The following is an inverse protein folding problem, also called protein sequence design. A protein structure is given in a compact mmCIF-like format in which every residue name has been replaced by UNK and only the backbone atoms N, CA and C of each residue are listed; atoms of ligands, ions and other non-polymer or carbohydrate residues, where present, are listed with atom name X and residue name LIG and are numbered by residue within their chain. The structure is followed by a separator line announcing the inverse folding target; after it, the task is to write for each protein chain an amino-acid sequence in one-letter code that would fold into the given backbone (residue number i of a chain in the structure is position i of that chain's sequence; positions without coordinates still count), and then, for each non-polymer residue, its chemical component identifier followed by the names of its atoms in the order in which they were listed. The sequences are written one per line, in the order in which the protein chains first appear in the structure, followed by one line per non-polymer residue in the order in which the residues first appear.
data_IF_397617105785
#
_entry.id   IF_397617105785
#
_cell.length_a   1.000
_cell.length_b   1.000
_cell.length_c   1.000
_cell.angle_alpha   90.00
_cell.angle_beta   90.00
_cell.angle_gamma   90.00
#
_symmetry.space_group_name_H-M   'P 1'
#
loop_
_entity.id
_entity.type
_entity.pdbx_description
1 polymer ?
#
# COMPACT_ATOMS: atom_id res chain seq x y z
N UNK A 1 -9.68 -63.17 -14.68
CA UNK A 1 -10.58 -62.27 -15.03
C UNK A 1 -10.36 -61.03 -14.84
N UNK A 2 -9.51 -59.93 -15.38
CA UNK A 2 -9.38 -58.88 -15.32
C UNK A 2 -10.40 -57.95 -15.72
N UNK A 3 -10.37 -56.95 -14.60
CA UNK A 3 -11.70 -55.78 -15.47
C UNK A 3 -10.32 -54.61 -14.96
N UNK A 4 -10.14 -54.16 -16.29
CA UNK A 4 -9.59 -52.41 -16.61
C UNK A 4 -10.32 -51.88 -16.35
N UNK A 5 -9.73 -50.79 -14.93
CA UNK A 5 -10.68 -49.24 -14.78
C UNK A 5 -9.59 -48.48 -15.75
N UNK A 6 -10.36 -47.70 -17.24
CA UNK A 6 -9.99 -46.82 -17.20
C UNK A 6 -9.82 -45.54 -16.96
N UNK A 7 -9.16 -44.73 -16.60
CA UNK A 7 -8.78 -43.30 -16.24
C UNK A 7 -10.15 -41.70 -16.76
N UNK A 8 -10.95 -41.64 -15.84
CA UNK A 8 -11.91 -40.59 -16.40
C UNK A 8 -10.85 -39.72 -16.78
N UNK A 9 -10.98 -39.16 -18.13
CA UNK A 9 -10.46 -37.50 -18.85
C UNK A 9 -11.09 -36.52 -17.60
N UNK A 10 -10.48 -36.01 -17.38
CA UNK A 10 -10.83 -34.53 -16.95
C UNK A 10 -11.30 -34.33 -18.63
N UNK A 11 -12.78 -33.24 -18.07
CA UNK A 11 -13.32 -32.91 -19.08
C UNK A 11 -13.22 -31.57 -19.36
N UNK A 12 -12.56 -31.59 -20.53
CA UNK A 12 -12.92 -29.76 -21.11
C UNK A 12 -13.88 -29.09 -20.62
N UNK A 13 -14.08 -28.47 -19.68
CA UNK A 13 -15.05 -27.29 -19.07
C UNK A 13 -14.64 -26.35 -19.05
N UNK A 14 -14.68 -25.13 -20.11
CA UNK A 14 -14.65 -23.76 -20.64
C UNK A 14 -13.41 -23.91 -21.28
N UNK A 15 -13.33 -23.23 -22.67
CA UNK A 15 -12.56 -22.84 -23.46
C UNK A 15 -13.69 -21.42 -24.08
N UNK A 16 -14.12 -20.58 -23.26
CA UNK A 16 -14.92 -19.85 -23.47
C UNK A 16 -15.37 -18.87 -22.55
N UNK A 17 -14.61 -18.83 -21.45
CA UNK A 17 -14.78 -17.81 -20.36
C UNK A 17 -14.19 -16.42 -21.26
N UNK A 18 -14.68 -15.39 -21.24
CA UNK A 18 -14.66 -14.34 -22.16
C UNK A 18 -12.76 -13.33 -21.17
N UNK A 19 -12.16 -13.69 -21.45
CA UNK A 19 -11.03 -12.67 -20.65
C UNK A 19 -11.20 -12.04 -20.00
N UNK A 20 -10.68 -11.12 -18.91
CA UNK A 20 -11.13 -10.18 -18.31
C UNK A 20 -9.93 -9.66 -18.20
N UNK A 21 -9.93 -7.91 -17.77
CA UNK A 21 -9.07 -7.15 -17.82
C UNK A 21 -8.14 -7.22 -16.77
N UNK A 22 -9.06 -8.07 -15.29
CA UNK A 22 -8.67 -8.18 -13.91
C UNK A 22 -9.28 -9.17 -13.62
N UNK A 23 -8.62 -10.14 -12.55
CA UNK A 23 -9.12 -10.87 -11.92
C UNK A 23 -9.46 -10.67 -10.58
N UNK A 24 -11.06 -11.00 -10.07
CA UNK A 24 -11.21 -10.83 -8.55
C UNK A 24 -11.81 -11.92 -7.97
N UNK A 25 -12.08 -11.89 -6.61
CA UNK A 25 -12.35 -12.38 -5.52
C UNK A 25 -13.16 -12.10 -4.50
N UNK A 26 -14.57 -12.23 -4.25
CA UNK A 26 -15.28 -11.53 -2.81
C UNK A 26 -14.95 -12.16 -1.70
N UNK A 27 -14.54 -11.85 -0.29
CA UNK A 27 -14.16 -12.27 0.64
C UNK A 27 -15.33 -12.95 1.52
N UNK A 28 -15.81 -14.07 1.31
CA UNK A 28 -16.46 -15.01 2.17
C UNK A 28 -16.74 -14.26 3.57
N UNK A 29 -15.34 -14.10 4.82
CA UNK A 29 -15.27 -13.40 6.16
C UNK A 29 -15.53 -12.01 5.93
N UNK A 30 -15.83 -11.39 5.31
CA UNK A 30 -16.16 -9.34 5.42
C UNK A 30 -17.36 -9.68 5.83
N UNK A 31 -16.83 -9.07 7.45
CA UNK A 31 -18.31 -8.26 8.23
C UNK A 31 -18.58 -9.23 9.49
N UNK A 32 -17.80 -10.38 9.08
CA UNK A 32 -18.19 -11.03 10.44
C UNK A 32 -17.39 -10.44 11.77
N UNK A 33 -18.48 -10.58 12.74
CA UNK A 33 -18.40 -10.02 14.03
C UNK A 33 -17.21 -10.80 14.85
N UNK A 34 -16.30 -11.14 14.56
CA UNK A 34 -15.45 -11.94 15.31
C UNK A 34 -14.60 -10.49 15.80
N UNK A 35 -13.95 -11.06 16.92
CA UNK A 35 -12.71 -10.34 17.74
C UNK A 35 -11.71 -10.47 16.92
N UNK A 36 -11.36 -9.58 16.17
CA UNK A 36 -10.10 -9.48 15.34
C UNK A 36 -8.47 -9.33 16.58
N UNK A 37 -8.49 -9.42 17.40
CA UNK A 37 -6.79 -9.48 18.44
C UNK A 37 -6.01 -8.40 17.30
N UNK A 38 -5.70 -8.58 16.39
CA UNK A 38 -4.97 -7.83 15.32
C UNK A 38 -5.50 -6.69 14.55
N UNK A 39 -6.81 -6.39 15.06
CA UNK A 39 -7.66 -5.03 15.14
C UNK A 39 -7.30 -4.01 16.26
N UNK A 40 -7.30 -4.66 17.32
CA UNK A 40 -7.27 -3.88 18.36
C UNK A 40 -5.68 -3.77 18.69
N UNK A 41 -4.81 -4.71 18.39
CA UNK A 41 -3.49 -3.92 18.76
C UNK A 41 -2.91 -3.14 17.78
N UNK A 42 -3.01 -3.27 16.52
CA UNK A 42 -3.15 -2.32 15.37
C UNK A 42 -4.07 -0.89 16.07
N UNK A 43 -5.25 -0.52 16.63
CA UNK A 43 -5.82 0.42 16.28
C UNK A 43 -6.15 0.87 18.19
N UNK A 44 -5.28 0.92 18.57
CA UNK A 44 -5.49 1.09 20.26
C UNK A 44 -6.09 2.25 20.25
N UNK A 45 -6.89 2.42 21.89
CA UNK A 45 -7.78 4.31 21.75
C UNK A 45 -6.28 5.28 21.61
N UNK A 46 -6.88 6.39 20.47
CA UNK A 46 -5.76 7.41 20.72
C UNK A 46 -4.31 7.40 20.04
N UNK A 47 -4.25 6.07 19.21
CA UNK A 47 -3.07 6.02 18.40
C UNK A 47 -3.11 6.98 17.44
N UNK A 48 -4.49 7.23 16.67
CA UNK A 48 -4.03 7.75 15.37
C UNK A 48 -4.24 8.94 15.59
N UNK A 49 -4.45 9.80 16.64
CA UNK A 49 -3.70 11.21 17.27
C UNK A 49 -2.36 11.21 17.54
N UNK A 50 -1.94 10.28 18.38
CA UNK A 50 -0.41 10.17 18.39
C UNK A 50 0.53 10.15 17.45
N UNK A 51 -0.07 9.27 15.96
CA UNK A 51 0.69 9.05 15.02
C UNK A 51 0.39 10.66 14.16
N UNK A 52 -0.37 11.11 14.30
CA UNK A 52 -0.88 12.41 13.34
C UNK A 52 -0.19 14.14 14.44
N UNK A 53 -0.09 13.69 15.90
CA UNK A 53 0.91 15.11 16.44
C UNK A 53 2.03 14.66 16.27
N UNK A 54 2.87 13.40 15.93
CA UNK A 54 4.16 13.12 15.79
C UNK A 54 4.44 13.83 14.53
N UNK A 55 3.62 13.17 13.31
CA UNK A 55 3.66 13.89 12.10
C UNK A 55 3.78 15.78 11.96
N UNK A 56 2.62 16.39 12.93
CA UNK A 56 3.01 17.34 12.52
C UNK A 56 3.95 18.22 12.85
N UNK A 57 4.58 17.65 13.56
CA UNK A 57 6.01 18.33 14.27
C UNK A 57 7.59 18.18 13.06
N UNK A 58 7.41 17.09 12.40
CA UNK A 58 8.14 17.15 10.94
C UNK A 58 8.63 18.13 10.77
N UNK A 59 9.50 18.36 10.01
CA UNK A 59 9.90 19.51 9.07
C UNK A 59 9.39 19.26 8.05
N UNK A 60 9.04 20.57 7.51
CA UNK A 60 7.77 20.71 5.89
C UNK A 60 6.82 19.46 6.20
N UNK A 61 6.04 19.79 7.66
CA UNK A 61 4.86 18.52 7.41
C UNK A 61 3.81 19.72 7.07
N UNK A 62 3.27 19.11 5.71
CA UNK A 62 1.89 19.50 5.40
C UNK A 62 0.66 18.65 5.15
N UNK A 63 -0.62 18.81 5.13
CA UNK A 63 -1.64 17.53 4.63
C UNK A 63 -1.67 17.76 3.19
N UNK A 64 -1.23 15.98 2.76
CA UNK A 64 -1.53 16.05 1.46
C UNK A 64 -2.88 16.49 1.02
N UNK A 65 -2.73 16.84 -0.51
CA UNK A 65 -3.96 17.10 -0.89
C UNK A 65 -5.23 15.84 -1.34
N UNK A 66 -6.33 16.10 -0.95
CA UNK A 66 -7.65 15.50 -1.53
C UNK A 66 -8.04 15.64 -2.94
N UNK A 67 -8.18 15.48 -3.80
CA UNK A 67 -7.85 15.85 -5.47
C UNK A 67 -9.68 15.62 -5.45
N UNK A 68 -10.52 15.89 -6.03
CA UNK A 68 -12.10 15.80 -6.55
C UNK A 68 -11.50 15.37 -8.37
N UNK A 69 -12.11 14.26 -8.75
CA UNK A 69 -12.07 14.14 -10.33
C UNK A 69 -13.82 14.09 -10.44
N UNK A 70 -14.18 15.18 -10.74
CA UNK A 70 -15.68 15.44 -10.80
C UNK A 70 -15.89 14.75 -12.43
N UNK A 71 -15.16 15.39 -13.24
CA UNK A 71 -15.26 15.18 -14.54
C UNK A 71 -15.29 13.50 -15.08
N UNK A 72 -14.13 12.69 -14.75
CA UNK A 72 -14.55 11.19 -14.59
C UNK A 72 -15.18 10.49 -13.81
N UNK A 73 -15.57 11.10 -12.36
CA UNK A 73 -16.67 10.78 -12.12
C UNK A 73 -18.10 10.86 -12.92
N UNK A 74 -18.17 11.85 -13.34
CA UNK A 74 -19.53 11.59 -14.40
C UNK A 74 -19.50 11.16 -15.58
N UNK A 75 -18.03 10.97 -16.14
CA UNK A 75 -17.93 9.66 -17.40
C UNK A 75 -18.01 8.51 -17.13
N UNK A 76 -17.65 7.90 -15.25
CA UNK A 76 -17.94 6.82 -15.31
C UNK A 76 -19.38 6.43 -14.63
N UNK A 77 -20.27 7.20 -14.75
CA UNK A 77 -22.06 7.31 -14.08
C UNK A 77 -21.50 6.81 -12.13
N UNK A 78 -20.86 7.71 -11.56
CA UNK A 78 -20.21 7.54 -9.98
C UNK A 78 -20.55 8.67 -9.19
N UNK A 79 -20.97 8.94 -8.35
CA UNK A 79 -21.42 10.30 -7.28
C UNK A 79 -20.34 10.86 -7.30
N UNK A 80 -18.80 10.74 -6.86
CA UNK A 80 -17.55 10.91 -6.91
C UNK A 80 -16.57 10.06 -6.62
N UNK A 81 -15.34 10.81 -7.50
CA UNK A 81 -14.05 10.06 -7.26
C UNK A 81 -13.24 11.47 -6.44
N UNK A 82 -12.70 10.67 -5.56
CA UNK A 82 -11.55 11.16 -3.96
C UNK A 82 -10.48 11.09 -4.17
N UNK A 83 -9.56 11.48 -4.81
CA UNK A 83 -7.85 11.14 -4.77
C UNK A 83 -6.89 11.81 -3.71
N UNK A 84 -6.58 10.93 -2.74
CA UNK A 84 -5.97 11.34 -1.87
C UNK A 84 -3.85 11.64 -2.67
N UNK A 85 -3.72 12.77 -2.65
CA UNK A 85 -2.34 12.87 -3.36
C UNK A 85 -1.26 12.41 -2.46
N UNK A 86 -0.61 11.14 -2.11
CA UNK A 86 0.60 11.54 -1.26
C UNK A 86 1.80 11.57 -1.90
N UNK A 87 1.86 11.54 -3.49
CA UNK A 87 3.03 12.10 -4.32
C UNK A 87 3.75 13.14 -3.67
N UNK A 88 3.05 14.10 -2.92
CA UNK A 88 3.34 15.85 -2.60
C UNK A 88 3.64 15.64 -0.59
N UNK A 89 3.52 14.32 -0.30
CA UNK A 89 3.95 13.87 1.25
C UNK A 89 5.43 14.70 1.53
N UNK A 90 5.74 15.56 2.34
CA UNK A 90 7.18 15.60 2.96
C UNK A 90 8.50 15.57 2.10
N UNK A 91 7.81 16.04 0.71
CA UNK A 91 8.97 16.35 -0.53
C UNK A 91 9.77 14.80 -0.62
N UNK A 92 8.70 13.91 -0.14
CA UNK A 92 9.88 12.48 -0.47
C UNK A 92 8.33 11.51 -1.65
N UNK A 93 7.78 12.61 -2.30
CA UNK A 93 6.99 11.49 -3.47
C UNK A 93 6.19 10.50 -3.40
N UNK A 94 5.75 9.77 -1.54
CA UNK A 94 5.47 8.54 -1.07
C UNK A 94 4.92 8.86 0.16
N UNK A 95 4.39 8.20 0.33
CA UNK A 95 3.30 7.50 2.16
C UNK A 95 3.96 7.15 3.05
N UNK A 96 5.34 6.24 1.91
CA UNK A 96 6.19 5.55 3.28
C UNK A 96 6.73 6.15 4.21
N UNK A 97 7.03 7.48 4.44
CA UNK A 97 7.57 7.97 5.87
C UNK A 97 6.82 8.10 6.51
N UNK A 98 5.55 8.52 6.35
CA UNK A 98 4.57 8.12 7.29
C UNK A 98 4.62 7.37 8.18
N UNK A 99 4.64 5.62 8.03
CA UNK A 99 5.08 4.65 8.60
C UNK A 99 6.16 4.57 9.29
N UNK A 100 7.86 4.85 8.34
CA UNK A 100 8.73 4.88 8.96
C UNK A 100 9.18 5.40 10.11
N UNK A 101 9.02 7.11 10.09
CA UNK A 101 9.03 7.96 11.33
C UNK A 101 8.37 7.66 12.62
N UNK A 102 6.87 7.35 12.41
CA UNK A 102 6.23 6.71 13.48
C UNK A 102 6.92 5.41 14.36
N UNK A 103 7.09 4.66 13.29
CA UNK A 103 7.47 3.04 13.95
C UNK A 103 9.44 3.55 14.60
N UNK A 104 10.02 4.01 14.22
CA UNK A 104 11.37 4.89 14.65
C UNK A 104 10.80 5.98 16.05
N UNK A 105 10.09 6.86 16.04
CA UNK A 105 9.18 7.27 17.27
C UNK A 105 8.98 6.31 18.22
N UNK A 106 8.04 4.83 17.72
CA UNK A 106 7.53 4.29 19.21
C UNK A 106 8.87 3.62 19.39
N UNK A 107 9.68 2.73 19.19
CA UNK A 107 10.65 2.40 19.19
C UNK A 107 11.76 2.93 19.92
N UNK A 108 12.01 4.28 19.69
CA UNK A 108 12.73 5.35 20.56
C UNK A 108 12.26 5.64 21.89
N UNK A 109 10.64 5.51 21.78
CA UNK A 109 9.87 5.85 22.91
C UNK A 109 9.98 5.05 24.01
N UNK A 110 9.98 3.38 23.21
CA UNK A 110 9.87 1.98 24.03
C UNK A 110 11.40 2.02 24.72
N UNK A 111 12.54 2.01 24.09
CA UNK A 111 13.87 2.26 24.16
C UNK A 111 13.82 3.48 25.26
N UNK A 112 13.36 4.19 25.70
CA UNK A 112 13.63 5.34 26.86
C UNK A 112 12.55 4.84 27.85
N UNK A 113 11.86 3.87 28.05
CA UNK A 113 10.71 3.58 28.97
C UNK A 113 9.80 4.36 28.81
N UNK A 114 9.67 5.59 28.18
CA UNK A 114 8.32 6.50 28.45
C UNK A 114 7.06 6.10 27.92
N UNK A 115 5.99 5.72 28.78
CA UNK A 115 4.94 5.49 28.25
C UNK A 115 3.69 6.23 28.90
N UNK A 116 3.48 7.13 29.50
CA UNK A 116 2.68 7.63 30.20
C UNK A 116 1.93 9.25 29.42
N UNK A 117 3.26 9.40 28.50
CA UNK A 117 2.94 11.13 27.93
C UNK A 117 3.65 10.46 26.58
N UNK A 118 3.54 11.57 25.75
CA UNK A 118 4.02 11.71 24.45
C UNK A 118 5.50 12.20 24.36
N UNK A 119 6.46 12.14 23.36
CA UNK A 119 7.63 12.99 23.31
C UNK A 119 7.33 13.50 22.04
N UNK A 120 7.99 14.87 22.17
CA UNK A 120 8.31 16.04 20.52
C UNK A 120 9.74 15.31 20.21
N UNK A 121 9.06 15.91 18.91
CA UNK A 121 10.41 15.70 18.04
C UNK A 121 11.56 16.64 18.50
N UNK A 122 11.59 17.78 19.36
CA UNK A 122 12.34 18.20 19.78
C UNK A 122 13.34 18.06 20.65
N UNK A 123 12.46 16.98 22.11
CA UNK A 123 12.44 16.18 22.86
C UNK A 123 13.61 15.08 22.29
N UNK A 124 13.01 14.48 21.66
CA UNK A 124 14.44 13.55 20.63
C UNK A 124 15.12 13.86 20.17
N UNK A 125 15.41 15.32 19.63
CA UNK A 125 16.86 15.73 18.75
C UNK A 125 17.42 16.19 20.44
N UNK A 126 17.02 16.60 21.24
CA UNK A 126 18.24 16.76 22.87
C UNK A 126 19.49 16.49 23.14
N UNK A 127 20.38 16.60 23.15
CA UNK A 127 21.72 15.86 23.05
C UNK A 127 21.17 14.53 24.88
N UNK A 128 20.45 15.30 25.81
CA UNK A 128 20.46 14.79 27.37
C UNK A 128 19.63 13.39 26.51
N UNK A 129 18.39 13.12 25.67
CA UNK A 129 17.79 11.81 25.04
C UNK A 129 18.68 10.97 24.32
N UNK A 130 19.61 12.36 23.24
CA UNK A 130 20.30 11.11 22.50
C UNK A 130 21.12 10.57 23.21
N UNK A 131 22.32 11.11 24.24
CA UNK A 131 23.47 10.38 25.15
C UNK A 131 22.61 9.75 26.12
N UNK A 132 21.20 9.42 26.11
CA UNK A 132 20.62 8.43 26.64
C UNK A 132 20.68 7.04 26.04
N UNK A 133 20.00 7.05 24.64
CA UNK A 133 19.63 6.62 23.73
C UNK A 133 20.99 5.72 22.97
N UNK A 134 22.05 6.65 22.90
CA UNK A 134 23.22 5.97 22.53
C UNK A 134 23.37 5.77 21.50
N UNK A 135 24.52 5.11 20.74
CA UNK A 135 24.50 4.79 19.14
C UNK A 135 23.54 3.79 18.82
N UNK A 136 22.66 4.16 17.80
CA UNK A 136 21.27 3.31 17.44
C UNK A 136 21.73 3.49 15.83
N UNK A 137 21.41 2.31 15.02
CA UNK A 137 21.80 2.47 13.68
C UNK A 137 19.95 1.60 13.22
N UNK A 138 19.25 2.61 12.41
CA UNK A 138 18.56 1.74 11.63
C UNK A 138 18.92 1.32 10.46
N UNK A 139 18.19 -0.29 10.42
CA UNK A 139 18.53 -0.60 9.41
C UNK A 139 16.87 -0.84 8.31
N UNK A 140 16.81 -1.46 6.94
CA UNK A 140 15.64 -1.77 6.26
C UNK A 140 16.29 -2.51 4.95
N UNK A 141 15.50 -3.37 4.62
CA UNK A 141 14.95 -3.77 3.32
C UNK A 141 14.23 -2.57 2.23
N UNK A 142 14.49 -2.67 0.73
CA UNK A 142 13.41 -2.23 0.35
C UNK A 142 13.35 -2.49 -1.20
N UNK A 143 12.39 -1.70 -1.99
CA UNK A 143 12.36 -1.40 -3.37
C UNK A 143 12.58 -0.15 -3.66
N UNK A 144 12.35 1.01 -2.68
CA UNK A 144 12.74 2.13 -3.05
C UNK A 144 12.30 3.19 -1.85
N UNK A 145 10.85 3.35 -1.86
CA UNK A 145 9.65 4.54 -1.21
C UNK A 145 10.27 4.30 0.45
N UNK A 146 10.33 3.02 0.59
CA UNK A 146 10.02 2.71 2.54
C UNK A 146 11.43 2.61 3.45
N UNK A 147 12.48 2.18 2.13
CA UNK A 147 14.14 2.68 2.59
C UNK A 147 14.50 4.08 2.64
N UNK A 148 14.18 4.83 1.79
CA UNK A 148 13.28 6.41 1.41
C UNK A 148 13.00 7.16 2.52
N UNK A 149 11.39 6.60 3.29
CA UNK A 149 10.87 7.17 4.44
C UNK A 149 11.70 6.81 5.24
N UNK A 150 12.67 5.99 5.74
CA UNK A 150 13.45 5.33 6.84
C UNK A 150 14.44 6.48 7.06
N UNK A 151 15.17 6.14 6.18
CA UNK A 151 16.10 6.99 5.72
C UNK A 151 16.20 8.34 6.07
N UNK A 152 15.14 8.84 5.56
CA UNK A 152 14.93 10.29 5.42
C UNK A 152 14.12 10.89 7.36
N UNK A 153 13.91 9.58 8.17
CA UNK A 153 13.29 9.93 9.61
C UNK A 153 14.62 9.50 10.29
N UNK A 154 15.03 8.61 9.99
CA UNK A 154 16.76 8.59 10.41
C UNK A 154 17.31 9.72 10.68
N UNK A 155 17.95 10.25 9.50
CA UNK A 155 18.11 11.62 9.58
C UNK A 155 17.35 12.80 10.09
N UNK A 156 16.12 12.96 10.17
CA UNK A 156 15.52 13.98 10.51
C UNK A 156 16.09 13.50 11.72
N UNK A 157 15.94 13.09 13.03
CA UNK A 157 16.07 12.47 14.44
C UNK A 157 17.89 12.16 14.38
N UNK A 158 18.42 12.55 13.12
CA UNK A 158 19.78 12.09 13.90
C UNK A 158 20.74 10.98 13.98
N UNK A 159 20.22 10.06 13.65
CA UNK A 159 20.65 8.71 13.68
C UNK A 159 21.04 8.06 12.18
N UNK A 160 21.94 7.22 12.06
CA UNK A 160 22.49 6.31 11.23
C UNK A 160 21.25 5.47 10.66
N UNK A 161 21.82 5.19 9.52
CA UNK A 161 20.73 4.22 8.44
C UNK A 161 21.76 3.48 7.72
N UNK A 162 21.33 2.53 7.28
CA UNK A 162 21.58 1.10 6.33
C UNK A 162 20.58 0.92 5.65
N UNK A 163 20.31 0.71 4.42
CA UNK A 163 19.25 0.41 3.29
C UNK A 163 19.85 -0.71 2.74
N UNK A 164 19.31 -2.00 2.76
CA UNK A 164 19.36 -2.76 1.38
C UNK A 164 18.35 -2.88 0.42
N UNK A 165 18.75 -2.95 -0.47
CA UNK A 165 18.30 -2.74 -2.20
C UNK A 165 18.34 -3.67 -2.94
N UNK A 166 17.34 -4.93 -3.27
CA UNK A 166 17.52 -6.03 -4.65
C UNK A 166 18.96 -5.28 -5.88
N UNK A 167 18.96 -6.08 -6.59
CA UNK A 167 20.28 -5.58 -7.95
C UNK A 167 19.14 -5.18 -9.02
N UNK A 168 18.06 -4.98 -9.06
CA UNK A 168 17.27 -4.73 -9.86
C UNK A 168 16.55 -3.40 -9.45
N UNK A 169 17.08 -2.53 -8.44
CA UNK A 169 16.34 -1.43 -8.23
C UNK A 169 16.86 -0.12 -8.67
N UNK A 170 16.27 0.96 -9.73
CA UNK A 170 16.51 1.36 -10.29
C UNK A 170 17.30 2.56 -9.52
N UNK A 171 18.55 3.16 -10.50
CA UNK A 171 19.70 3.89 -9.65
C UNK A 171 19.05 5.56 -9.49
N UNK A 172 17.90 6.24 -9.45
CA UNK A 172 17.37 6.91 -9.11
C UNK A 172 16.80 6.65 -7.79
N UNK A 173 16.16 5.44 -7.42
CA UNK A 173 15.81 5.06 -6.46
C UNK A 173 16.57 4.96 -4.99
N UNK A 174 17.80 4.32 -5.57
CA UNK A 174 18.97 4.58 -4.98
C UNK A 174 19.66 5.48 -4.53
N UNK A 175 19.72 6.15 -5.05
CA UNK A 175 20.35 8.02 -5.03
C UNK A 175 19.25 8.99 -4.14
N UNK A 176 18.23 8.15 -4.28
CA UNK A 176 16.87 9.28 -3.34
C UNK A 176 16.63 8.23 -1.86
N UNK A 177 17.23 7.62 -1.65
CA UNK A 177 17.89 6.87 -0.08
C UNK A 177 19.26 7.38 0.20
N UNK A 178 20.38 7.50 -0.45
CA UNK A 178 21.57 8.08 -0.40
C UNK A 178 21.80 9.51 -0.54
N UNK A 179 20.70 10.29 -0.67
CA UNK A 179 20.34 11.84 -0.41
C UNK A 179 20.25 12.06 0.85
N UNK A 180 19.85 11.41 1.92
CA UNK A 180 19.47 10.95 2.86
C UNK A 180 20.94 10.57 3.94
N UNK A 181 21.24 10.40 3.33
CA UNK A 181 22.96 10.02 4.30
C UNK A 181 22.76 8.64 4.56
N UNK A 182 21.78 7.74 4.36
CA UNK A 182 21.83 6.60 4.47
C UNK A 182 23.16 5.67 4.08
N UNK A 183 23.38 4.52 4.21
CA UNK A 183 24.31 3.52 3.43
C UNK A 183 23.75 3.05 2.57
N UNK A 184 23.65 2.71 1.60
CA UNK A 184 22.70 1.64 0.63
C UNK A 184 23.72 0.18 0.30
N UNK A 185 23.40 -0.71 0.41
CA UNK A 185 24.01 -2.02 0.09
C UNK A 185 23.12 -2.85 -0.94
N UNK A 186 23.52 -3.09 -2.42
CA UNK A 186 23.31 -3.68 -3.43
C UNK A 186 22.94 -5.09 -3.07
N UNK A 187 22.33 -6.01 -3.16
CA UNK A 187 21.97 -7.43 -2.92
C UNK A 187 21.39 -8.29 -4.58
N UNK A 188 22.39 -8.76 -4.59
CA UNK A 188 21.90 -10.18 -5.73
C UNK A 188 20.42 -10.56 -5.29
N UNK A 189 19.85 -10.55 -6.39
CA UNK A 189 18.24 -11.92 -6.11
C UNK A 189 17.16 -10.34 -6.07
N UNK A 190 16.67 -11.18 -5.44
CA UNK A 190 14.88 -10.63 -4.71
C UNK A 190 15.13 -9.85 -3.39
N UNK A 191 13.74 -8.95 -3.61
CA UNK A 191 13.55 -8.01 -2.19
C UNK A 191 13.71 -9.11 -0.91
N UNK A 192 13.20 -9.91 -1.48
CA UNK A 192 13.07 -11.39 -0.33
C UNK A 192 14.91 -11.49 0.50
N UNK A 193 15.30 -11.78 -0.80
CA UNK A 193 16.96 -11.80 -0.40
C UNK A 193 17.26 -10.88 0.23
N UNK A 194 16.78 -9.42 0.21
CA UNK A 194 17.24 -8.08 1.04
C UNK A 194 16.89 -7.95 1.91
N UNK A 195 15.71 -8.79 2.44
CA UNK A 195 14.98 -8.57 3.80
C UNK A 195 16.14 -10.02 4.57
N UNK A 196 16.21 -11.08 3.96
CA UNK A 196 17.25 -11.96 4.40
C UNK A 196 18.68 -11.71 5.09
N UNK A 197 19.49 -10.93 3.68
CA UNK A 197 20.33 -10.29 4.38
C UNK A 197 20.77 -9.19 5.32
N UNK A 198 19.70 -7.99 5.23
CA UNK A 198 19.40 -6.91 6.23
C UNK A 198 18.87 -7.79 8.04
N UNK A 199 18.14 -8.68 7.77
CA UNK A 199 18.43 -9.55 9.30
C UNK A 199 19.42 -10.16 9.78
N UNK A 200 20.12 -10.88 9.17
CA UNK A 200 21.53 -11.55 9.32
C UNK A 200 22.79 -10.29 9.86
N UNK A 201 22.51 -9.68 9.31
CA UNK A 201 23.40 -7.99 9.68
C UNK A 201 23.18 -6.96 10.84
N UNK A 202 21.69 -6.92 10.30
CA UNK A 202 21.37 -6.41 11.70
C UNK A 202 21.66 -7.13 13.16
N UNK A 203 21.77 -8.56 12.77
CA UNK A 203 21.49 -9.15 14.19
C UNK A 203 23.11 -9.42 14.37
N UNK A 204 24.01 -9.10 13.24
CA UNK A 204 25.63 -9.77 13.91
C UNK A 204 25.97 -8.31 14.48
N UNK A 205 25.71 -7.16 14.22
CA UNK A 205 25.80 -5.52 14.16
C UNK A 205 25.12 -4.85 15.19
N UNK A 206 23.82 -5.42 16.15
CA UNK A 206 22.60 -5.01 16.81
C UNK A 206 21.70 -3.36 16.61
N UNK A 207 21.59 -3.55 15.02
CA UNK A 207 21.05 -2.75 14.28
C UNK A 207 19.56 -3.15 14.45
N UNK A 208 19.03 -1.71 14.42
CA UNK A 208 17.20 -2.03 14.66
C UNK A 208 16.50 -1.67 12.98
N UNK A 209 16.17 -3.01 13.20
CA UNK A 209 15.15 -3.04 11.87
C UNK A 209 14.05 -2.54 12.10
N UNK A 210 13.53 -1.30 11.03
CA UNK A 210 12.23 -0.77 10.68
C UNK A 210 11.93 -1.35 9.50
N UNK A 211 11.68 -2.83 9.33
CA UNK A 211 10.64 -3.33 8.56
C UNK A 211 8.95 -2.70 7.93
N UNK A 212 8.32 -2.80 7.05
CA UNK A 212 7.07 -2.98 6.68
C UNK A 212 6.23 -4.33 6.57
N UNK A 213 6.75 -5.51 6.69
CA UNK A 213 6.35 -6.61 7.02
C UNK A 213 6.41 -7.63 8.23
N UNK A 214 5.79 -8.04 8.96
CA UNK A 214 5.96 -8.64 9.87
C UNK A 214 6.36 -10.15 9.68
N UNK A 215 6.58 -11.28 10.56
CA UNK A 215 7.04 -12.52 10.97
C UNK A 215 6.89 -12.87 12.29
N UNK A 216 6.92 -13.90 12.31
CA UNK A 216 7.08 -14.43 14.05
C UNK A 216 8.04 -13.77 14.88
N UNK A 217 7.60 -13.43 15.95
CA UNK A 217 8.36 -12.74 16.95
C UNK A 217 8.55 -11.14 16.67
N UNK A 218 8.45 -10.77 15.16
CA UNK A 218 8.87 -9.61 14.66
C UNK A 218 7.58 -8.70 14.55
N UNK A 219 6.59 -8.05 15.28
CA UNK A 219 5.15 -7.72 14.82
C UNK A 219 4.95 -6.21 15.44
N UNK A 220 5.76 -6.05 16.27
CA UNK A 220 5.83 -4.77 17.11
C UNK A 220 6.20 -3.44 15.78
N UNK A 221 6.86 -3.35 15.51
CA UNK A 221 7.56 -2.37 14.49
C UNK A 221 6.52 -2.44 13.65
N UNK A 222 6.33 -3.55 12.49
CA UNK A 222 5.13 -3.70 11.51
C UNK A 222 3.99 -2.61 12.03
N UNK A 223 3.56 -3.22 13.02
CA UNK A 223 2.35 -2.60 13.75
C UNK A 223 2.52 -1.10 13.61
N UNK A 224 3.79 -1.07 14.31
CA UNK A 224 3.76 0.68 14.31
C UNK A 224 4.32 1.36 13.09
N UNK A 225 4.49 0.59 11.83
CA UNK A 225 4.49 1.23 10.22
C UNK A 225 3.27 1.60 10.19
N UNK A 226 2.12 0.54 10.55
CA UNK A 226 1.00 0.72 9.73
C UNK A 226 -0.02 1.31 10.79
N UNK A 227 0.31 1.74 12.28
CA UNK A 227 -0.34 2.73 12.93
C UNK A 227 0.11 4.00 12.62
N UNK A 228 1.43 4.77 12.22
CA UNK A 228 1.76 6.02 10.93
C UNK A 228 1.02 5.93 10.27
N UNK A 229 0.19 5.09 9.10
CA UNK A 229 -0.45 5.49 8.03
C UNK A 229 -1.88 5.69 8.08
N UNK A 230 -2.02 5.64 9.31
CA UNK A 230 -3.33 6.01 10.02
C UNK A 230 -3.59 7.67 10.40
N UNK A 231 -2.71 8.32 10.41
CA UNK A 231 -2.41 9.86 9.99
C UNK A 231 -2.89 10.44 8.22
N UNK A 232 -2.71 9.64 7.51
CA UNK A 232 -3.42 9.76 6.20
C UNK A 232 -5.13 9.21 5.87
N UNK A 233 -5.51 8.64 6.93
CA UNK A 233 -6.91 8.19 6.84
C UNK A 233 -7.41 9.59 8.06
N UNK A 234 -6.99 10.18 8.94
CA UNK A 234 -7.64 10.95 9.63
C UNK A 234 -7.48 12.69 8.91
N UNK A 235 -6.41 12.98 7.94
CA UNK A 235 -6.42 13.67 7.20
C UNK A 235 -7.58 13.73 6.10
N UNK A 236 -7.80 12.58 5.02
CA UNK A 236 -9.01 12.08 4.48
C UNK A 236 -10.34 12.79 5.45
N UNK A 237 -10.30 11.77 5.64
CA UNK A 237 -12.07 12.42 6.68
C UNK A 237 -12.10 14.14 6.93
N UNK A 238 -11.01 14.69 7.25
CA UNK A 238 -11.31 15.97 7.84
C UNK A 238 -11.58 16.63 6.67
N UNK A 239 -10.57 15.99 5.41
CA UNK A 239 -10.93 16.46 3.62
C UNK A 239 -12.57 16.58 3.94
N UNK A 240 -12.84 15.27 3.69
CA UNK A 240 -13.88 15.30 3.30
C UNK A 240 -14.83 15.75 3.80
N UNK A 241 -14.90 15.90 5.17
CA UNK A 241 -16.22 16.71 5.69
C UNK A 241 -16.10 18.11 5.69
N UNK A 242 -14.59 18.47 5.40
CA UNK A 242 -14.97 20.04 4.80
C UNK A 242 -15.69 20.51 3.34
N UNK A 243 -16.07 19.39 2.41
CA UNK A 243 -16.59 19.17 1.15
C UNK A 243 -18.13 18.35 1.46
N UNK A 244 -18.19 18.04 2.81
CA UNK A 244 -20.33 17.83 2.99
C UNK A 244 -20.11 16.42 3.41
N UNK A 245 -18.92 15.51 2.96
CA UNK A 245 -18.91 14.21 2.84
C UNK A 245 -18.49 13.37 4.29
N UNK A 246 -19.53 12.68 4.41
CA UNK A 246 -19.03 12.17 5.93
C UNK A 246 -18.29 10.92 5.81
N UNK A 247 -18.56 10.32 4.94
CA UNK A 247 -17.81 8.87 4.34
C UNK A 247 -17.55 8.85 3.41
N UNK A 248 -16.26 8.22 2.37
CA UNK A 248 -16.59 7.50 1.36
C UNK A 248 -17.50 6.14 1.39
N UNK A 249 -18.14 5.61 0.29
CA UNK A 249 -19.15 4.42 -0.02
C UNK A 249 -17.94 3.44 -0.11
N UNK A 250 -17.10 3.46 -1.14
CA UNK A 250 -16.18 2.81 -2.02
C UNK A 250 -14.59 2.92 -1.62
N UNK A 251 -13.86 2.44 -0.90
CA UNK A 251 -12.47 2.81 -1.04
C UNK A 251 -11.80 1.47 -1.70
N UNK A 252 -10.81 1.67 -2.62
CA UNK A 252 -9.86 1.07 -3.10
C UNK A 252 -8.40 1.23 -2.85
N UNK A 253 -7.38 0.23 -2.30
CA UNK A 253 -6.42 0.84 -1.72
C UNK A 253 -5.87 -0.45 -2.51
N UNK A 254 -4.56 0.21 -2.91
CA UNK A 254 -3.15 -1.19 -3.51
C UNK A 254 -2.86 -1.94 -2.25
N UNK A 255 -2.02 -2.99 -2.59
CA UNK A 255 -1.15 -3.76 -1.65
C UNK A 255 0.13 -4.55 -2.41
N UNK A 256 0.95 -4.38 -1.59
CA UNK A 256 2.25 -5.56 -2.02
C UNK A 256 1.89 -6.26 -0.32
N UNK A 257 3.10 -6.35 0.42
CA UNK A 257 2.89 -7.05 2.04
C UNK A 257 1.34 -6.84 2.66
N UNK A 258 1.20 -6.05 2.03
CA UNK A 258 -0.57 -5.63 2.74
C UNK A 258 -0.58 -4.69 4.35
N UNK A 259 0.45 -4.16 4.33
CA UNK A 259 0.50 -2.93 5.40
C UNK A 259 -0.33 -1.75 5.25
N UNK A 260 -0.35 -1.10 4.41
CA UNK A 260 -1.36 0.59 4.04
C UNK A 260 -2.76 -0.35 3.81
N UNK A 261 -2.97 -1.23 3.47
CA UNK A 261 -4.58 -1.88 2.74
C UNK A 261 -5.15 -2.32 4.39
N UNK A 262 -3.94 -2.90 4.87
CA UNK A 262 -4.11 -2.99 6.68
C UNK A 262 -5.08 -2.15 7.68
N UNK A 263 -4.24 -0.89 7.05
CA UNK A 263 -4.49 0.23 8.19
C UNK A 263 -5.84 1.07 7.60
N UNK A 264 -5.77 1.30 6.41
CA UNK A 264 -7.02 1.47 5.94
C UNK A 264 -8.13 0.96 6.56
N UNK A 265 -8.38 -0.49 6.47
CA UNK A 265 -8.95 -1.74 6.52
C UNK A 265 -9.17 -1.77 7.80
N UNK A 266 -8.81 -1.62 8.72
CA UNK A 266 -8.70 -1.34 10.06
C UNK A 266 -8.93 -0.36 10.76
N UNK A 267 -9.03 1.12 10.17
CA UNK A 267 -9.26 2.50 10.12
C UNK A 267 -11.24 2.38 10.20
N UNK A 268 -11.37 1.83 9.18
CA UNK A 268 -12.64 2.40 8.13
C UNK A 268 -13.83 1.54 9.18
N UNK A 269 -13.09 0.31 9.70
CA UNK A 269 -14.02 -0.63 10.92
C UNK A 269 -13.76 -0.21 11.67
N UNK A 270 -12.91 0.39 12.43
CA UNK A 270 -12.90 1.07 13.76
C UNK A 270 -13.61 2.38 13.77
N UNK A 271 -13.62 2.89 12.98
CA UNK A 271 -14.71 3.95 12.71
C UNK A 271 -16.12 4.00 12.60
N UNK A 272 -16.52 3.17 11.56
CA UNK A 272 -17.75 3.43 11.22
C UNK A 272 -18.84 1.75 11.58
N UNK A 273 -17.64 0.84 11.80
CA UNK A 273 -18.35 -0.28 12.36
C UNK A 273 -18.65 -1.45 11.05
N UNK A 274 -19.70 -1.87 10.92
CA UNK A 274 -20.77 -2.48 10.11
C UNK A 274 -20.84 -1.68 8.67
N UNK A 275 -21.09 -0.41 9.05
CA UNK A 275 -21.27 0.80 8.32
C UNK A 275 -20.12 1.68 7.03
N UNK A 276 -19.23 0.51 7.08
CA UNK A 276 -17.53 1.04 6.58
C UNK A 276 -17.88 1.24 4.91
N UNK A 277 -16.87 1.80 3.98
CA UNK A 277 -17.05 1.74 2.90
C UNK A 277 -16.74 0.58 2.61
N UNK A 278 -17.11 -0.24 1.43
CA UNK A 278 -16.95 -1.30 0.42
C UNK A 278 -15.27 -1.11 0.18
N UNK A 279 -14.53 -2.27 0.45
CA UNK A 279 -13.00 -1.80 0.70
C UNK A 279 -12.71 -3.13 -0.86
N UNK A 280 -11.79 -2.54 -1.74
CA UNK A 280 -11.54 -3.53 -2.78
C UNK A 280 -9.99 -3.26 -2.33
N UNK A 281 -9.06 -4.29 -2.33
CA UNK A 281 -7.52 -4.69 -2.70
C UNK A 281 -7.19 -5.03 -3.77
N UNK A 282 -6.10 -3.87 -4.50
CA UNK A 282 -5.78 -4.35 -5.40
C UNK A 282 -4.29 -4.69 -5.34
N UNK A 283 -4.05 -5.76 -6.43
CA UNK A 283 -2.68 -6.17 -6.36
C UNK A 283 -2.12 -6.55 -7.33
N UNK A 284 -1.06 -6.45 -7.91
CA UNK A 284 -0.15 -6.54 -9.68
C UNK A 284 -0.57 -8.32 -9.31
N UNK A 285 -1.15 -8.72 -10.94
CA UNK A 285 -1.49 -10.27 -11.09
C UNK A 285 -0.11 -10.99 -10.94
N UNK A 286 0.80 -10.76 -11.18
CA UNK A 286 2.38 -11.03 -10.92
C UNK A 286 2.86 -11.39 -9.14
N UNK A 287 2.49 -10.71 -8.71
CA UNK A 287 2.41 -10.64 -6.63
C UNK A 287 1.58 -10.73 -6.10
N UNK A 288 0.42 -11.51 -6.83
CA UNK A 288 -1.25 -11.33 -6.08
C UNK A 288 -1.17 -12.29 -4.57
N UNK A 289 -0.43 -12.08 -3.38
CA UNK A 289 -0.29 -12.43 -2.31
C UNK A 289 -1.13 -12.70 -1.46
N UNK A 290 -2.10 -11.41 -1.46
CA UNK A 290 -3.14 -11.43 -0.74
C UNK A 290 -4.42 -12.33 -1.26
N UNK A 291 -4.46 -11.85 -2.39
CA UNK A 291 -5.49 -12.20 -3.55
C UNK A 291 -5.63 -14.03 -3.50
N UNK A 292 -3.86 -14.62 -3.57
CA UNK A 292 -3.99 -15.82 -3.47
C UNK A 292 -4.81 -16.45 -1.90
N UNK A 293 -4.12 -15.44 -1.20
CA UNK A 293 -4.55 -15.87 0.39
C UNK A 293 -6.25 -16.32 0.29
N UNK A 294 -6.49 -15.29 -0.01
CA UNK A 294 -8.30 -15.79 -0.05
C UNK A 294 -8.61 -16.42 -1.04
N UNK A 295 -8.32 -16.85 -2.11
CA UNK A 295 -7.62 -17.68 -3.50
C UNK A 295 -8.40 -19.52 -2.36
N UNK A 296 -7.09 -19.31 -1.52
CA UNK A 296 -7.01 -20.81 -1.13
C UNK A 296 -8.18 -21.42 -0.05
N UNK A 297 -8.78 -19.98 0.91
CA UNK A 297 -10.12 -20.28 1.41
C UNK A 297 -9.92 -20.60 2.88
N UNK A 298 -8.25 -21.35 3.40
CA UNK A 298 -8.66 -21.33 4.37
C UNK A 298 -7.85 -20.39 5.40
N UNK A 299 -8.23 -19.62 5.03
CA UNK A 299 -7.71 -18.22 6.16
C UNK A 299 -6.27 -17.94 6.72
N UNK A 300 -5.51 -18.71 6.11
CA UNK A 300 -4.17 -18.54 6.41
C UNK A 300 -3.48 -17.49 5.22
N UNK A 301 -2.50 -16.82 5.13
CA UNK A 301 -1.97 -16.00 4.44
C UNK A 301 -0.97 -17.30 3.88
N UNK A 302 -0.57 -17.02 2.55
CA UNK A 302 -0.22 -17.65 1.34
C UNK A 302 0.82 -16.75 0.51
N UNK A 303 2.25 -17.11 0.21
CA UNK A 303 2.80 -16.62 -0.44
C UNK A 303 2.32 -16.88 -2.34
N UNK A 304 2.92 -16.14 -3.04
CA UNK A 304 3.23 -16.11 -4.34
C UNK A 304 4.76 -16.64 -4.63
N UNK A 305 4.85 -17.62 -5.46
CA UNK A 305 6.24 -17.55 -5.77
C UNK A 305 6.46 -16.99 -7.75
N UNK A 306 7.32 -16.80 -8.16
CA UNK A 306 7.40 -16.85 -9.50
C UNK A 306 8.65 -15.73 -9.44
N UNK A 307 9.13 -14.93 -11.03
CA UNK A 307 9.62 -13.78 -11.18
C UNK A 307 9.43 -12.45 -10.24
N UNK A 308 8.41 -12.25 -9.97
CA UNK A 308 7.47 -10.71 -9.18
C UNK A 308 7.52 -9.84 -10.07
N UNK A 309 7.95 -10.45 -11.63
CA UNK A 309 7.89 -8.75 -12.49
C UNK A 309 6.95 -8.18 -13.18
N UNK A 310 6.88 -7.27 -12.37
CA UNK A 310 5.86 -5.73 -12.45
C UNK A 310 6.30 -4.91 -12.48
N UNK A 311 5.37 -3.66 -13.12
CA UNK A 311 5.87 -2.36 -13.25
C UNK A 311 5.87 -1.65 -12.50
N UNK A 312 4.67 -2.08 -11.06
CA UNK A 312 4.19 -1.70 -9.76
C UNK A 312 5.20 -2.11 -8.95
N UNK A 313 6.60 -1.94 -8.62
CA UNK A 313 7.80 -2.08 -8.10
C UNK A 313 7.52 -2.35 -6.45
N UNK A 314 6.86 -1.16 -6.40
CA UNK A 314 6.18 -1.00 -4.83
C UNK A 314 5.34 -1.88 -4.17
N UNK A 315 5.10 -2.94 -4.95
CA UNK A 315 3.87 -3.88 -5.02
C UNK A 315 4.29 -5.66 -5.24
N UNK A 316 5.79 -5.32 -5.32
CA UNK A 316 6.44 -6.61 -6.42
C UNK A 316 6.69 -7.51 -4.82
N UNK A 317 5.75 -7.91 -3.95
CA UNK A 317 5.66 -8.48 -2.64
C UNK A 317 5.34 -10.12 -2.69
N UNK A 318 5.89 -11.00 -3.03
CA UNK A 318 5.59 -12.16 -3.15
C UNK A 318 5.03 -12.75 -1.42
N UNK A 319 5.30 -12.25 -0.13
CA UNK A 319 5.02 -12.85 0.75
C UNK A 319 4.12 -11.67 1.40
N UNK A 320 2.83 -12.12 1.73
CA UNK A 320 2.05 -10.99 3.01
C UNK A 320 2.20 -11.14 4.15
N UNK A 321 2.23 -10.00 4.87
CA UNK A 321 2.27 -9.61 6.15
C UNK A 321 1.61 -10.65 7.17
N UNK A 322 1.40 -11.43 7.93
CA UNK A 322 0.48 -12.02 8.25
C UNK A 322 -0.23 -11.17 9.41
N UNK A 323 0.36 -10.01 9.99
CA UNK A 323 -0.10 -9.18 10.59
C UNK A 323 -1.19 -8.48 9.84
N UNK A 324 -1.06 -7.91 8.62
CA UNK A 324 -1.68 -7.26 7.57
C UNK A 324 -2.93 -8.47 6.84
N UNK A 325 -2.43 -9.29 7.38
CA UNK A 325 -3.75 -10.73 6.20
C UNK A 325 -4.65 -11.19 8.00
N UNK A 326 -4.56 -11.02 8.61
CA UNK A 326 -5.05 -11.19 9.71
C UNK A 326 -6.30 -9.94 9.76
N UNK A 327 -6.16 -8.78 9.60
CA UNK A 327 -6.79 -7.66 9.55
C UNK A 327 -7.63 -7.99 8.49
N UNK A 328 -6.96 -8.24 6.75
CA UNK A 328 -7.52 -7.78 5.40
C UNK A 328 -8.56 -8.66 5.18
N UNK A 329 -8.20 -10.52 5.74
CA UNK A 329 -9.05 -11.58 5.49
C UNK A 329 -10.38 -11.50 6.34
N UNK A 330 -11.07 -10.09 7.80
CA UNK A 330 -11.83 -10.10 8.28
C UNK A 330 -12.28 -8.62 7.59
N UNK A 331 -11.70 -7.82 7.08
CA UNK A 331 -12.08 -6.47 7.20
C UNK A 331 -12.33 -6.26 5.50
N UNK A 332 -11.75 -6.26 4.44
CA UNK A 332 -11.57 -6.36 3.15
C UNK A 332 -12.67 -7.29 2.30
N UNK A 333 -13.75 -6.39 1.46
CA UNK A 333 -14.67 -7.40 0.70
C UNK A 333 -13.73 -7.80 -0.63
N UNK A 334 -13.17 -7.50 -1.41
CA UNK A 334 -13.43 -8.10 -2.89
C UNK A 334 -11.09 -7.58 -2.49
N UNK A 335 -10.91 -8.66 -3.62
CA UNK A 335 -9.41 -9.19 -3.62
C UNK A 335 -9.44 -8.83 -5.15
N UNK A 336 -8.78 -7.74 -5.99
CA UNK A 336 -8.71 -8.10 -7.42
C UNK A 336 -6.74 -7.85 -7.72
N UNK A 337 -6.91 -8.89 -8.69
CA UNK A 337 -5.52 -9.17 -9.04
C UNK A 337 -5.29 -8.28 -10.99
N UNK A 338 -4.64 -6.91 -10.87
CA UNK A 338 -4.28 -6.37 -11.92
C UNK A 338 -2.94 -6.71 -12.92
N UNK A 339 -3.38 -6.87 -14.26
CA UNK A 339 -2.17 -6.64 -15.25
C UNK A 339 -1.18 -5.35 -14.98
N UNK A 340 0.00 -5.43 -15.53
CA UNK A 340 0.46 -3.78 -15.63
C UNK A 340 0.00 -2.81 -16.58
N UNK A 341 -0.82 -3.26 -17.46
CA UNK A 341 -1.37 -2.38 -18.24
C UNK A 341 -2.39 -1.66 -17.96
N UNK A 342 -3.30 -2.04 -16.46
CA UNK A 342 -4.44 -1.77 -15.62
C UNK A 342 -3.01 -0.19 -14.93
N UNK A 343 -2.34 -0.58 -14.09
CA UNK A 343 -1.79 0.70 -13.70
C UNK A 343 -1.61 1.40 -14.46
N UNK A 344 -0.66 1.47 -15.94
CA UNK A 344 -0.17 2.26 -16.72
C UNK A 344 -1.48 3.04 -17.10
N UNK A 345 -2.83 2.09 -17.61
CA UNK A 345 -3.79 3.36 -18.01
C UNK A 345 -4.24 4.20 -16.67
N UNK A 346 -4.16 4.08 -15.75
CA UNK A 346 -4.23 4.66 -14.53
C UNK A 346 -3.42 5.92 -14.43
N UNK A 347 -2.11 5.34 -14.36
CA UNK A 347 -0.70 6.89 -14.99
C UNK A 347 -1.32 7.61 -15.63
N UNK A 348 -1.48 7.29 -17.13
CA UNK A 348 -1.45 7.85 -18.26
C UNK A 348 -3.39 9.35 -17.92
N UNK A 349 -4.32 8.68 -17.58
CA UNK A 349 -5.61 9.30 -17.04
C UNK A 349 -5.48 10.56 -15.46
N UNK A 350 -4.26 9.55 -14.79
CA UNK A 350 -4.12 10.75 -14.17
C UNK A 350 -3.14 12.23 -14.26
N UNK A 351 -1.97 11.90 -15.99
CA UNK A 351 -1.46 12.94 -16.64
C UNK A 351 -1.87 13.50 -17.91
N UNK A 352 -3.21 13.37 -18.28
CA UNK A 352 -4.27 13.66 -18.91
C UNK A 352 -5.52 13.69 -18.45
N UNK A 353 -5.51 14.33 -17.91
CA UNK A 353 -7.10 14.02 -16.88
C UNK A 353 -8.39 14.45 -17.92
N UNK A 354 -9.34 14.41 -17.63
CA UNK A 354 -10.75 14.98 -18.25
C UNK A 354 -10.73 16.41 -17.73
N UNK A 355 -11.14 17.24 -19.23
CA UNK A 355 -11.62 18.80 -18.91
C UNK A 355 -11.89 19.05 -17.64
N UNK A 356 -11.18 20.19 -16.50
CA UNK A 356 -11.90 20.23 -15.63
C UNK A 356 -11.33 19.84 -14.32
N UNK A 357 -10.87 18.27 -14.31
CA UNK A 357 -10.31 17.62 -13.62
C UNK A 357 -8.93 17.79 -13.49
N UNK A 358 -8.19 17.45 -12.11
CA UNK A 358 -6.74 18.18 -11.83
C UNK A 358 -5.99 17.42 -12.11
N UNK A 359 -4.91 17.56 -12.47
CA UNK A 359 -3.60 17.15 -12.73
C UNK A 359 -3.14 16.00 -11.79
N UNK A 360 -2.47 14.80 -11.80
CA UNK A 360 -2.11 14.16 -10.82
C UNK A 360 -1.02 13.14 -11.44
N UNK A 361 0.01 13.19 -10.47
CA UNK A 361 1.70 12.70 -11.26
C UNK A 361 1.53 11.38 -10.33
N UNK A 362 1.32 10.04 -10.70
CA UNK A 362 1.20 8.84 -10.01
C UNK A 362 2.37 8.38 -11.01
N UNK A 363 2.99 7.02 -9.73
CA UNK A 363 3.65 6.55 -10.17
C UNK A 363 3.16 4.98 -10.23
N UNK A 364 3.25 4.09 -10.64
CA UNK A 364 2.83 2.49 -11.28
C UNK A 364 1.49 2.24 -10.07
N UNK A 365 2.27 1.93 -8.91
CA UNK A 365 1.53 1.23 -7.48
C UNK A 365 0.70 2.65 -7.18
N UNK A 366 0.93 3.58 -7.70
CA UNK A 366 -0.14 4.61 -7.04
C UNK A 366 -1.47 4.80 -7.89
N UNK A 367 -1.23 4.41 -9.39
CA UNK A 367 -2.53 4.77 -9.89
C UNK A 367 -3.29 3.27 -10.59
N UNK A 368 -3.02 2.09 -10.14
CA UNK A 368 -3.35 0.95 -10.52
C UNK A 368 -4.73 0.80 -9.67
N UNK A 369 -5.38 1.94 -9.03
CA UNK A 369 -6.47 1.46 -8.41
C UNK A 369 -7.10 2.40 -9.49
N UNK A 370 -6.83 3.42 -9.41
CA UNK A 370 -7.45 4.17 -10.86
C UNK A 370 -7.99 3.68 -11.62
N UNK A 371 -7.42 2.96 -12.52
CA UNK A 371 -6.86 1.78 -13.61
C UNK A 371 -8.11 0.52 -13.43
N UNK A 372 -8.15 -0.31 -12.19
CA UNK A 372 -8.88 -0.87 -12.08
C UNK A 372 -10.75 -0.26 -12.04
N UNK A 373 -10.75 0.59 -11.43
CA UNK A 373 -12.34 1.50 -10.97
C UNK A 373 -12.04 1.31 -12.39
N UNK A 374 -11.49 2.23 -13.01
CA UNK A 374 -12.17 2.25 -14.94
C UNK A 374 -12.45 1.27 -15.56
N UNK A 375 -11.83 0.03 -15.62
CA UNK A 375 -12.28 -1.07 -15.75
C UNK A 375 -13.47 -1.61 -15.43
N UNK A 376 -13.42 -1.45 -13.81
CA UNK A 376 -14.68 -1.92 -13.13
C UNK A 376 -16.27 -0.93 -13.62
N UNK A 377 -15.83 0.20 -13.78
CA UNK A 377 -17.10 0.79 -14.46
C UNK A 377 -17.72 0.85 -15.80
N UNK A 378 -16.80 0.53 -17.07
CA UNK A 378 -16.57 0.37 -18.33
C UNK A 378 -16.83 -0.96 -18.92
N UNK A 379 -15.89 -1.76 -18.58
CA UNK A 379 -16.09 -2.78 -19.24
C UNK A 379 -16.97 -4.16 -18.90
N UNK A 380 -18.11 -4.59 -19.84
CA UNK A 380 -19.40 -5.46 -19.42
C UNK A 380 -18.78 -6.81 -18.44
N UNK A 381 -17.86 -7.28 -19.17
CA UNK A 381 -17.36 -8.68 -18.38
C UNK A 381 -17.00 -8.45 -16.64
N UNK A 382 -17.49 -7.42 -16.38
CA UNK A 382 -17.02 -7.28 -15.08
C UNK A 382 -18.59 -6.60 -14.16
N UNK A 383 -19.30 -6.19 -15.31
CA UNK A 383 -20.61 -6.45 -14.79
C UNK A 383 -21.32 -6.91 -13.47
N UNK A 384 -21.12 -8.64 -13.10
CA UNK A 384 -21.27 -8.76 -11.68
C UNK A 384 -20.41 -8.28 -10.65
N UNK A 385 -19.38 -7.88 -10.64
CA UNK A 385 -18.24 -7.49 -9.82
C UNK A 385 -18.92 -5.77 -8.97
N UNK A 386 -19.07 -4.93 -10.70
CA UNK A 386 -19.47 -3.65 -10.19
C UNK A 386 -20.76 -3.77 -9.61
N UNK A 387 -21.78 -5.01 -9.67
CA UNK A 387 -23.06 -5.41 -8.85
C UNK A 387 -23.17 -5.61 -8.00
N UNK A 388 -22.10 -6.38 -7.68
CA UNK A 388 -21.85 -7.02 -6.04
C UNK A 388 -21.43 -6.09 -5.22
N UNK A 389 -20.21 -5.02 -5.59
CA UNK A 389 -19.86 -3.77 -5.16
C UNK A 389 -21.38 -2.64 -5.09
N UNK A 390 -22.15 -2.73 -5.57
CA UNK A 390 -23.22 -1.94 -5.64
C UNK A 390 -22.62 -0.49 -6.22
N UNK A 391 -21.61 -0.49 -7.04
CA UNK A 391 -21.11 0.76 -7.54
C UNK A 391 -22.36 1.37 -8.36
N UNK A 392 -22.53 2.79 -8.33
CA UNK A 392 -23.14 3.31 -9.28
C UNK A 392 -23.59 5.05 -8.84
N UNK A 393 -24.33 5.38 -9.46
CA UNK A 393 -24.56 6.93 -9.22
C UNK A 393 -24.23 7.62 -7.88
N UNK A 394 -24.55 6.91 -6.96
CA UNK A 394 -24.81 7.70 -5.16
C UNK A 394 -23.17 6.66 -4.54
N UNK A 395 -22.11 6.55 -5.36
CA UNK A 395 -20.93 5.94 -5.04
C UNK A 395 -19.96 6.97 -4.49
N UNK A 396 -19.21 7.23 -3.98
CA UNK A 396 -18.44 8.29 -3.33
C UNK A 396 -17.03 7.37 -3.07
N UNK A 397 -16.48 7.49 -4.07
CA UNK A 397 -15.05 6.54 -4.29
C UNK A 397 -13.97 7.31 -3.39
N UNK A 398 -13.33 6.31 -2.32
CA UNK A 398 -11.74 6.83 -2.15
C UNK A 398 -11.00 6.41 -3.01
N UNK A 399 -9.76 6.56 -3.54
CA UNK A 399 -8.31 6.36 -4.15
C UNK A 399 -7.46 6.88 -3.34
N UNK A 400 -6.27 6.50 -3.26
CA UNK A 400 -4.71 6.71 -2.62
C UNK A 400 -3.82 6.95 -3.62
N UNK A 401 -3.78 7.62 -3.81
CA UNK A 401 -1.95 7.99 -5.17
C UNK A 401 -0.94 7.90 -4.06
N UNK A 402 -0.50 7.10 -3.88
CA UNK A 402 0.39 6.24 -2.74
C UNK A 402 2.01 6.95 -2.96
N UNK A 403 2.21 7.40 -4.77
CA UNK A 403 3.46 8.10 -4.89
C UNK A 403 3.55 8.76 -5.72
N UNK A 404 4.36 9.38 -6.12
CA UNK A 404 4.70 10.58 -7.56
C UNK A 404 5.33 9.94 -8.61
N UNK A 405 6.18 10.71 -9.27
CA UNK A 405 7.18 10.03 -10.23
C UNK A 405 8.47 9.67 -8.88
N UNK A 406 8.76 8.37 -9.22
CA UNK A 406 10.28 8.08 -8.34
C UNK A 406 10.84 7.42 -9.07
N UNK A 407 10.55 6.74 -9.91
CA UNK A 407 11.15 6.49 -11.37
C UNK A 407 10.65 7.28 -12.40
N UNK A 408 11.68 8.31 -13.10
CA UNK A 408 11.88 9.68 -14.04
C UNK A 408 11.78 8.55 -15.08
N UNK A 409 12.69 7.57 -15.50
CA UNK A 409 12.79 7.20 -17.08
C UNK A 409 11.70 6.18 -17.03
N UNK A 410 10.87 5.37 -16.42
CA UNK A 410 10.17 4.59 -16.23
C UNK A 410 9.08 5.22 -16.34
N UNK A 411 8.62 6.53 -15.71
CA UNK A 411 7.39 7.69 -15.70
C UNK A 411 7.37 7.62 -17.29
N UNK A 412 8.30 8.05 -17.81
CA UNK A 412 8.48 8.84 -19.16
C UNK A 412 7.84 7.20 -20.35
N UNK A 413 8.40 6.46 -20.42
CA UNK A 413 8.51 5.15 -20.85
C UNK A 413 6.72 4.93 -20.79
N UNK A 414 6.68 4.93 -19.71
CA UNK A 414 4.81 4.48 -19.49
C UNK A 414 4.07 5.70 -19.71
N UNK A 415 4.17 6.68 -19.68
CA UNK A 415 3.07 8.12 -19.79
C UNK A 415 3.23 8.45 -21.02
N UNK A 416 4.53 8.82 -21.85
CA UNK A 416 4.76 9.86 -23.02
C UNK A 416 5.09 8.61 -24.17
N UNK A 417 5.98 7.87 -24.10
CA UNK A 417 6.13 6.59 -25.14
C UNK A 417 5.24 5.23 -25.20
N UNK A 418 4.37 5.34 -24.38
CA UNK A 418 2.62 4.32 -24.69
C UNK A 418 3.45 3.00 -23.85
N UNK A 419 4.40 3.06 -23.38
CA UNK A 419 4.85 1.57 -22.76
C UNK A 419 4.00 1.03 -22.19
N UNK A 420 3.74 -0.29 -22.21
CA UNK A 420 3.00 -1.38 -21.31
C UNK A 420 1.49 -1.47 -21.86
N UNK A 421 1.21 -1.18 -23.03
CA UNK A 421 0.27 -0.42 -23.88
C UNK A 421 -1.33 -1.68 -23.04
N UNK A 422 -2.42 -0.72 -23.46
CA UNK A 422 -3.80 -1.83 -23.39
C UNK A 422 -3.92 -2.82 -24.57
N UNK A 423 -3.83 -4.07 -23.33
CA UNK A 423 -3.87 -5.08 -25.30
C UNK A 423 -5.37 -4.62 -26.11
N UNK A 424 -5.50 -5.50 -27.53
CA UNK A 424 -6.56 -4.75 -28.77
C UNK A 424 -7.82 -5.29 -27.93
N UNK A 425 -8.02 -6.26 -27.01
CA UNK A 425 -8.86 -6.98 -26.59
C UNK A 425 -9.88 -6.18 -25.39
N UNK A 426 -8.74 -5.29 -24.53
CA UNK A 426 -9.23 -4.30 -23.41
C UNK A 426 -9.79 -3.13 -23.98
N UNK A 427 -9.45 -2.76 -25.28
CA UNK A 427 -9.54 -0.91 -25.88
C UNK A 427 -11.16 -1.20 -25.68
N UNK A 428 -11.51 0.50 -25.58
CA UNK A 428 -13.00 0.59 -26.08
C UNK A 428 -12.88 0.36 -27.57
N UNK A 429 -14.58 -0.37 -27.76
CA UNK A 429 -14.63 -0.30 -29.30
C UNK A 429 -15.54 1.62 -29.33
N UNK A 430 -14.44 2.05 -30.71
CA UNK A 430 -15.34 3.26 -31.12
C UNK A 430 -16.55 3.20 -32.02
#
# INVERSE_FOLDING_TARGET
MMRSGFPRKKSDMNANAAKLPLEWIENPRAGRAETCRALERLLPPGITGIARQLHRQLDGYRMSPLKSLSGLAALLGVGGIWVKDESQRLSLNSFKVLGGSFAIYQFLRKKLGIRDRELTVSELKSEKVRAHLGDICFATATDGNHGRGVAWAAKELGFRCVVYVHERTSKPRIRAIEDYGAEVQVIPGTYDDAVRAVTRDAGANGWQIISDTSWEGYEDIPCWVMQGYTTLMAEIQEQLAGQGISQPTHVFVQAGVGALAAAVAGYYRKLFGERRPTLAIVEPDKAACLYESIRCGDGRPHSVSGTLDTIMAGLACGDPSPLAWEVLSRCADFFLACPDFVAAKGMRVYGVPVAGDPFIVSGESGAVTLGALMYLAEYEGLAELRRKMQLGPDSQILLINTEGNTDPDHFRRVVWEGGVSVPQEFRRKL
#
